data_IF_798172413553
#
_entry.id   IF_798172413553
#
_cell.length_a   1.000
_cell.length_b   1.000
_cell.length_c   1.000
_cell.angle_alpha   90.00
_cell.angle_beta   90.00
_cell.angle_gamma   90.00
#
_symmetry.space_group_name_H-M   'P 1'
#
loop_
_entity.id
_entity.type
_entity.pdbx_description
1 polymer ?
#
# COMPACT_ATOMS: atom_id res chain seq x y z
N UNK A 1 18.48 -56.77 29.14
CA UNK A 1 17.89 -58.34 29.49
C UNK A 1 16.49 -57.79 29.53
N UNK A 2 15.53 -58.90 29.04
CA UNK A 2 15.60 -59.66 28.15
C UNK A 2 14.74 -59.56 27.02
N UNK A 3 14.89 -60.13 25.74
CA UNK A 3 14.75 -60.95 25.02
C UNK A 3 13.23 -60.85 24.60
N UNK A 4 12.35 -60.60 23.59
CA UNK A 4 12.90 -61.06 22.62
C UNK A 4 11.24 -61.94 21.76
N UNK A 5 10.79 -61.11 20.36
CA UNK A 5 10.64 -61.38 19.36
C UNK A 5 9.82 -62.48 18.66
N UNK A 6 8.78 -61.64 17.92
CA UNK A 6 7.99 -62.41 16.82
C UNK A 6 8.21 -63.51 16.38
N UNK A 7 6.67 -63.53 15.66
CA UNK A 7 6.67 -63.99 14.41
C UNK A 7 4.66 -64.20 14.26
N UNK A 8 4.27 -63.93 12.92
CA UNK A 8 2.94 -63.64 11.97
C UNK A 8 2.67 -65.41 11.94
N UNK A 9 0.64 -65.00 11.54
CA UNK A 9 -0.02 -65.81 10.70
C UNK A 9 -1.44 -65.53 10.89
N UNK A 10 -1.44 -64.73 9.44
CA UNK A 10 -3.47 -64.71 9.37
C UNK A 10 -3.23 -66.10 8.13
N UNK A 11 -4.51 -66.48 8.18
CA UNK A 11 -4.82 -66.06 6.51
C UNK A 11 -6.86 -66.00 6.40
N UNK A 12 -6.55 -65.17 4.98
CA UNK A 12 -8.30 -64.77 4.95
C UNK A 12 -9.11 -65.67 4.68
N UNK A 13 -10.64 -65.72 4.61
CA UNK A 13 -11.33 -66.31 3.67
C UNK A 13 -12.83 -65.08 3.50
N UNK A 14 -12.47 -65.08 2.27
CA UNK A 14 -13.57 -64.14 1.61
C UNK A 14 -14.74 -65.09 1.32
N UNK A 15 -16.51 -64.93 0.91
CA UNK A 15 -17.38 -65.30 0.47
C UNK A 15 -18.26 -64.78 0.35
N UNK A 16 -18.76 -64.18 -1.00
CA UNK A 16 -20.10 -63.24 -0.94
C UNK A 16 -21.53 -64.15 -1.07
N UNK A 17 -22.53 -63.09 -1.61
CA UNK A 17 -23.84 -64.12 -1.29
C UNK A 17 -24.80 -62.52 -1.39
N UNK A 18 -24.88 -62.19 -2.73
CA UNK A 18 -26.19 -61.58 -3.29
C UNK A 18 -27.80 -62.45 -3.20
N UNK A 19 -28.55 -61.37 -2.83
CA UNK A 19 -29.81 -61.64 -2.92
C UNK A 19 -31.30 -60.74 -2.93
N UNK A 20 -31.52 -60.43 -4.01
CA UNK A 20 -32.58 -59.63 -4.45
C UNK A 20 -34.08 -60.12 -3.86
N UNK A 21 -34.90 -59.08 -4.21
CA UNK A 21 -36.28 -59.18 -4.15
C UNK A 21 -37.28 -58.00 -3.00
N UNK A 22 -38.16 -57.29 -3.25
CA UNK A 22 -39.00 -56.72 -4.72
C UNK A 22 -40.22 -55.65 -4.00
N UNK A 23 -40.38 -55.12 -4.76
CA UNK A 23 -42.06 -54.07 -4.81
C UNK A 23 -42.53 -54.01 -3.34
N UNK A 24 -43.26 -52.74 -3.17
CA UNK A 24 -44.43 -52.24 -3.81
C UNK A 24 -44.28 -50.99 -3.86
N UNK A 25 -44.15 -49.47 -4.19
CA UNK A 25 -45.73 -49.19 -5.36
C UNK A 25 -46.70 -48.10 -4.23
N UNK A 26 -46.31 -47.03 -4.18
CA UNK A 26 -48.02 -45.79 -4.11
C UNK A 26 -47.74 -44.78 -4.29
N UNK A 27 -47.19 -44.02 -5.52
CA UNK A 27 -48.08 -43.19 -6.49
C UNK A 27 -48.60 -41.23 -6.07
N UNK A 28 -48.11 -41.34 -7.24
CA UNK A 28 -48.21 -39.64 -7.05
C UNK A 28 -49.56 -39.08 -7.66
N UNK A 29 -50.22 -37.88 -7.46
CA UNK A 29 -50.08 -37.34 -8.71
C UNK A 29 -49.71 -35.89 -8.81
N UNK A 30 -49.22 -35.39 -10.03
CA UNK A 30 -49.35 -34.53 -11.00
C UNK A 30 -50.77 -33.90 -11.67
N UNK A 31 -50.95 -32.52 -12.07
CA UNK A 31 -51.71 -32.16 -12.29
C UNK A 31 -51.96 -30.90 -13.17
N UNK A 32 -52.14 -30.14 -14.33
CA UNK A 32 -51.30 -29.73 -15.39
C UNK A 32 -51.56 -28.10 -15.77
N UNK A 33 -50.33 -27.58 -16.68
CA UNK A 33 -50.38 -26.44 -17.44
C UNK A 33 -51.19 -26.63 -18.94
N UNK A 34 -51.65 -25.27 -19.51
CA UNK A 34 -51.42 -24.08 -20.14
C UNK A 34 -52.08 -23.03 -20.49
N UNK A 35 -51.51 -22.14 -21.08
CA UNK A 35 -51.84 -21.03 -21.52
C UNK A 35 -51.10 -18.95 -22.12
N UNK A 36 -50.58 -19.47 -23.12
CA UNK A 36 -50.19 -18.03 -23.53
C UNK A 36 -51.39 -17.63 -24.45
N UNK A 37 -51.12 -16.23 -24.11
CA UNK A 37 -51.25 -15.32 -25.81
C UNK A 37 -51.46 -13.64 -25.49
N UNK A 38 -50.50 -13.25 -26.20
CA UNK A 38 -50.08 -11.75 -26.44
C UNK A 38 -52.06 -10.93 -25.76
N UNK A 39 -51.09 -9.82 -25.74
CA UNK A 39 -52.38 -8.36 -26.44
C UNK A 39 -51.70 -6.94 -25.53
N UNK A 40 -50.75 -6.00 -26.79
CA UNK A 40 -50.40 -4.88 -27.15
C UNK A 40 -51.83 -4.12 -26.79
N UNK A 41 -51.57 -3.02 -25.95
CA UNK A 41 -51.95 -1.62 -26.05
C UNK A 41 -51.87 -0.75 -24.90
N UNK A 42 -50.87 0.20 -24.76
CA UNK A 42 -51.55 1.92 -25.90
C UNK A 42 -51.33 2.74 -24.52
N UNK A 43 -50.51 2.99 -24.07
CA UNK A 43 -51.21 4.53 -23.13
C UNK A 43 -50.18 6.26 -23.28
N UNK A 44 -50.97 6.83 -24.03
CA UNK A 44 -51.03 8.37 -24.44
C UNK A 44 -50.65 9.01 -23.30
N UNK A 45 -49.49 9.80 -23.50
CA UNK A 45 -49.87 11.77 -23.10
C UNK A 45 -50.67 11.79 -21.90
N UNK A 46 -49.75 12.67 -21.26
CA UNK A 46 -50.15 13.78 -20.45
C UNK A 46 -48.74 14.57 -20.35
N UNK A 47 -48.36 15.99 -20.81
CA UNK A 47 -48.11 16.84 -19.80
C UNK A 47 -48.47 18.22 -19.28
N UNK A 48 -48.49 19.25 -18.45
CA UNK A 48 -48.58 20.15 -18.25
C UNK A 48 -48.76 20.53 -16.87
N UNK A 49 -48.00 20.60 -15.27
CA UNK A 49 -47.55 22.03 -15.97
C UNK A 49 -48.18 23.50 -15.32
N UNK A 50 -47.53 23.99 -14.13
CA UNK A 50 -47.70 25.26 -13.63
C UNK A 50 -49.05 25.81 -12.18
N UNK A 51 -48.62 25.84 -11.57
CA UNK A 51 -49.59 26.68 -10.19
C UNK A 51 -48.49 27.12 -8.95
N UNK A 52 -47.91 28.22 -9.33
CA UNK A 52 -47.78 28.85 -7.66
C UNK A 52 -48.70 29.84 -7.32
N UNK A 53 -49.24 30.19 -6.42
CA UNK A 53 -48.27 31.19 -5.60
C UNK A 53 -48.61 31.49 -3.93
N UNK A 54 -47.70 32.58 -4.07
CA UNK A 54 -47.64 33.97 -2.32
C UNK A 54 -47.60 33.31 -1.17
N UNK A 55 -46.34 33.78 -0.61
CA UNK A 55 -46.19 35.07 0.42
C UNK A 55 -46.57 35.08 1.53
N UNK A 56 -46.69 35.24 2.76
CA UNK A 56 -46.81 35.77 3.84
C UNK A 56 -45.99 35.69 5.15
N UNK A 57 -45.19 36.71 5.16
CA UNK A 57 -45.11 37.44 7.03
C UNK A 57 -45.90 38.81 7.33
N UNK A 58 -45.73 39.26 8.87
CA UNK A 58 -44.79 38.50 9.59
C UNK A 58 -45.43 39.00 11.45
N UNK A 59 -45.06 38.93 12.30
CA UNK A 59 -44.83 39.30 13.47
C UNK A 59 -44.33 39.09 14.89
N UNK A 60 -43.35 40.03 15.25
CA UNK A 60 -42.52 40.28 16.70
C UNK A 60 -43.71 40.19 17.65
N UNK A 61 -42.66 39.39 18.77
CA UNK A 61 -43.45 39.51 20.41
C UNK A 61 -41.93 39.49 21.50
N UNK A 62 -41.59 40.77 22.61
CA UNK A 62 -40.23 40.70 23.19
C UNK A 62 -41.00 40.19 24.30
N UNK A 63 -39.86 39.85 25.04
CA UNK A 63 -38.95 39.68 26.40
C UNK A 63 -40.39 39.68 28.04
N UNK A 64 -39.31 38.16 28.59
CA UNK A 64 -39.88 38.75 30.17
C UNK A 64 -38.19 38.10 30.46
N UNK A 65 -37.94 38.95 32.24
CA UNK A 65 -36.34 38.90 32.15
C UNK A 65 -36.82 38.22 33.97
N UNK A 66 -35.48 37.74 34.59
CA UNK A 66 -34.79 37.32 36.11
C UNK A 66 -35.98 36.50 36.86
N UNK A 67 -35.62 35.74 37.63
CA UNK A 67 -33.98 35.31 38.38
C UNK A 67 -34.85 34.36 39.73
N UNK A 68 -33.90 34.10 41.07
CA UNK A 68 -32.55 33.18 40.38
C UNK A 68 -32.26 32.70 41.61
N UNK A 69 -31.42 31.71 41.80
CA UNK A 69 -30.45 30.85 43.04
C UNK A 69 -29.98 29.50 43.05
N UNK A 70 -28.47 29.74 43.14
CA UNK A 70 -27.60 28.97 43.81
C UNK A 70 -26.89 27.29 43.56
N UNK A 71 -25.66 27.52 43.28
CA UNK A 71 -24.64 26.20 43.79
C UNK A 71 -24.25 25.55 42.54
N UNK A 72 -23.20 24.92 42.18
CA UNK A 72 -22.15 24.66 43.13
C UNK A 72 -20.68 24.82 42.46
N UNK A 73 -19.65 24.99 43.03
CA UNK A 73 -18.46 25.08 42.99
C UNK A 73 -17.38 23.72 42.21
N UNK A 74 -16.62 23.91 41.51
CA UNK A 74 -15.12 23.24 40.89
C UNK A 74 -15.22 22.29 40.38
N UNK A 75 -14.51 21.52 39.42
CA UNK A 75 -13.23 21.82 39.03
C UNK A 75 -12.50 22.34 37.57
N UNK A 76 -11.87 22.89 37.48
CA UNK A 76 -11.12 22.88 36.32
C UNK A 76 -9.92 21.76 36.01
N UNK A 77 -10.16 21.22 34.84
CA UNK A 77 -9.30 20.23 34.51
C UNK A 77 -8.17 21.02 33.35
N UNK A 78 -6.98 20.69 33.57
CA UNK A 78 -6.36 21.79 32.96
C UNK A 78 -5.68 21.36 31.62
N UNK A 79 -5.04 22.16 30.94
CA UNK A 79 -5.01 21.70 29.58
C UNK A 79 -3.38 21.04 29.34
N UNK A 80 -2.90 20.23 28.43
CA UNK A 80 -2.27 19.72 28.55
C UNK A 80 -1.08 21.13 27.86
N UNK A 81 0.01 20.99 28.04
CA UNK A 81 1.34 21.62 27.98
C UNK A 81 1.66 21.19 27.02
N UNK A 82 2.35 22.42 26.14
CA UNK A 82 3.00 22.48 25.26
C UNK A 82 4.01 22.37 24.71
N UNK A 83 4.79 20.56 24.59
CA UNK A 83 5.72 20.07 24.36
C UNK A 83 6.13 20.93 23.30
N UNK A 84 7.37 21.54 23.00
CA UNK A 84 7.84 22.17 21.82
C UNK A 84 8.24 21.13 21.10
N UNK A 85 7.37 20.90 19.78
CA UNK A 85 7.92 20.03 18.56
C UNK A 85 9.09 20.70 18.13
N UNK A 86 9.99 20.38 18.12
CA UNK A 86 11.35 20.37 17.04
C UNK A 86 11.29 20.19 16.15
N UNK A 87 10.84 21.10 15.01
CA UNK A 87 10.72 21.08 13.58
C UNK A 87 12.42 20.09 13.48
N UNK A 88 12.33 19.18 12.81
CA UNK A 88 13.68 18.29 12.52
C UNK A 88 13.82 18.82 11.05
N UNK A 89 15.04 19.79 10.81
CA UNK A 89 15.15 20.88 9.19
C UNK A 89 15.63 19.10 8.30
N UNK A 90 14.57 18.78 7.67
CA UNK A 90 14.77 18.34 5.73
C UNK A 90 15.99 18.57 6.06
N UNK A 91 17.43 17.85 5.68
CA UNK A 91 18.51 18.43 4.77
C UNK A 91 18.21 17.74 3.60
N UNK A 92 17.98 18.95 2.66
CA UNK A 92 18.00 18.70 1.10
C UNK A 92 18.84 18.00 0.63
N UNK A 93 18.65 17.19 -0.03
CA UNK A 93 19.58 16.43 -1.16
C UNK A 93 20.34 17.18 -1.79
N UNK A 94 21.41 16.96 -1.99
CA UNK A 94 22.31 18.20 -3.05
C UNK A 94 21.83 18.00 -3.98
N UNK A 95 21.37 19.55 -4.30
CA UNK A 95 20.60 19.57 -5.89
C UNK A 95 21.63 19.40 -6.92
N UNK A 96 21.59 18.69 -8.04
CA UNK A 96 22.64 18.85 -9.54
C UNK A 96 22.29 20.29 -10.14
N UNK A 97 23.38 20.76 -10.26
CA UNK A 97 23.42 22.02 -10.95
C UNK A 97 22.73 22.24 -12.67
N UNK A 98 21.94 22.56 -13.25
CA UNK A 98 21.00 22.62 -14.22
C UNK A 98 21.70 23.74 -14.69
N UNK A 99 22.50 23.63 -16.50
CA UNK A 99 22.55 24.95 -16.71
C UNK A 99 21.42 25.34 -17.37
N UNK A 100 20.69 26.58 -17.55
CA UNK A 100 20.20 27.11 -18.84
C UNK A 100 19.02 26.58 -19.29
N UNK A 101 17.89 27.50 -19.21
CA UNK A 101 16.60 27.25 -20.24
C UNK A 101 16.63 27.07 -21.71
N UNK A 102 16.26 26.05 -22.40
CA UNK A 102 15.74 26.53 -22.88
C UNK A 102 14.15 25.70 -23.73
N UNK A 103 13.30 26.18 -23.81
CA UNK A 103 11.50 25.84 -23.86
C UNK A 103 11.74 25.93 -25.55
N UNK A 104 10.61 24.35 -25.34
CA UNK A 104 10.17 24.27 -26.85
C UNK A 104 10.93 23.13 -27.44
N UNK A 105 10.93 21.85 -27.04
CA UNK A 105 10.54 20.51 -27.36
C UNK A 105 9.63 19.40 -26.37
N UNK A 106 8.50 19.03 -27.42
CA UNK A 106 8.02 17.97 -26.76
C UNK A 106 8.64 17.01 -25.57
N UNK A 107 8.76 16.88 -24.54
CA UNK A 107 9.02 16.12 -23.36
C UNK A 107 8.89 14.82 -24.38
N UNK A 108 9.47 14.06 -24.84
CA UNK A 108 9.43 12.34 -25.07
C UNK A 108 9.60 11.57 -23.69
N UNK A 109 8.42 10.90 -22.87
CA UNK A 109 8.75 10.13 -21.77
C UNK A 109 9.86 8.97 -22.27
N UNK A 110 10.99 9.37 -21.16
CA UNK A 110 12.00 8.29 -21.40
C UNK A 110 11.49 6.97 -21.51
N UNK A 111 11.42 5.76 -22.15
CA UNK A 111 11.68 4.44 -22.03
C UNK A 111 12.22 3.70 -21.38
N UNK A 112 11.25 3.30 -20.25
CA UNK A 112 12.13 2.13 -19.00
C UNK A 112 13.02 1.20 -19.99
N UNK A 113 14.44 1.19 -19.10
CA UNK A 113 15.05 0.47 -19.95
C UNK A 113 15.23 -0.89 -19.64
N UNK A 114 15.16 -2.13 -20.90
CA UNK A 114 15.60 -3.74 -20.28
C UNK A 114 16.53 -3.81 -19.31
N UNK A 115 16.74 -4.66 -18.31
CA UNK A 115 17.55 -5.46 -17.39
C UNK A 115 18.61 -5.44 -18.92
N UNK A 116 19.94 -5.03 -18.29
CA UNK A 116 21.72 -5.43 -19.25
C UNK A 116 21.52 -6.91 -18.69
N UNK A 117 22.42 -7.62 -19.82
CA UNK A 117 22.70 -8.74 -19.06
C UNK A 117 24.70 -8.25 -18.67
N UNK A 118 25.20 -9.07 -17.93
CA UNK A 118 26.33 -9.08 -17.28
C UNK A 118 27.83 -8.80 -18.38
N UNK A 119 28.10 -7.78 -18.20
CA UNK A 119 29.37 -7.62 -19.50
C UNK A 119 30.70 -7.95 -18.53
N UNK A 120 31.44 -9.05 -19.13
CA UNK A 120 32.38 -10.05 -18.25
C UNK A 120 33.86 -8.43 -18.81
N UNK A 121 34.60 -8.71 -17.62
CA UNK A 121 35.63 -7.89 -17.41
C UNK A 121 36.90 -8.48 -18.27
N UNK A 122 37.12 -6.89 -18.92
CA UNK A 122 38.55 -7.34 -19.56
C UNK A 122 39.41 -6.27 -19.22
N UNK A 123 40.93 -6.93 -19.20
CA UNK A 123 41.63 -6.67 -18.24
C UNK A 123 42.64 -5.05 -18.87
N UNK A 124 43.34 -4.23 -17.50
CA UNK A 124 43.60 -2.79 -18.27
C UNK A 124 45.07 -3.42 -18.97
N UNK A 125 45.94 -2.48 -19.69
CA UNK A 125 47.00 -2.56 -19.78
C UNK A 125 47.88 -1.72 -19.05
N UNK A 126 49.40 -2.56 -18.66
CA UNK A 126 50.54 -2.41 -18.11
C UNK A 126 50.96 -0.83 -18.61
N UNK A 127 51.74 -0.04 -17.59
CA UNK A 127 52.43 0.94 -17.36
C UNK A 127 53.69 1.03 -18.00
N UNK A 128 54.34 1.99 -18.90
CA UNK A 128 55.50 2.01 -19.68
C UNK A 128 55.83 2.99 -18.80
N UNK A 129 57.27 2.86 -18.54
CA UNK A 129 58.61 3.44 -17.95
C UNK A 129 59.10 4.51 -18.45
N UNK A 130 58.56 6.10 -18.02
CA UNK A 130 59.55 6.86 -18.89
C UNK A 130 60.56 7.60 -17.22
N UNK A 131 61.70 8.12 -18.30
CA UNK A 131 63.15 8.14 -17.78
C UNK A 131 63.27 9.63 -16.97
N UNK A 132 64.26 9.86 -15.58
CA UNK A 132 65.05 10.55 -14.96
C UNK A 132 64.81 12.03 -15.73
N UNK A 133 65.07 13.05 -15.38
CA UNK A 133 65.26 14.01 -15.65
C UNK A 133 65.79 15.14 -14.33
N UNK A 134 66.80 16.01 -14.35
CA UNK A 134 67.27 16.28 -12.94
C UNK A 134 66.29 17.75 -12.87
N UNK A 135 66.76 18.54 -11.95
CA UNK A 135 67.06 19.73 -11.21
C UNK A 135 66.37 20.77 -11.32
N UNK A 136 66.14 21.32 -9.39
CA UNK A 136 65.80 22.94 -8.95
C UNK A 136 65.78 22.60 -8.03
N UNK A 137 66.31 23.22 -6.53
CA UNK A 137 66.27 23.39 -4.96
C UNK A 137 65.04 23.60 -4.76
N UNK A 138 64.49 24.06 -3.73
CA UNK A 138 63.17 24.39 -2.93
C UNK A 138 62.58 26.10 -2.69
N UNK A 139 61.89 26.53 -2.94
CA UNK A 139 61.21 27.55 -2.13
C UNK A 139 60.41 26.79 -0.98
N UNK A 140 60.86 27.67 0.69
CA UNK A 140 60.26 27.11 1.50
C UNK A 140 58.81 27.63 1.47
N UNK A 141 57.26 26.48 1.02
CA UNK A 141 56.12 27.25 1.07
C UNK A 141 55.53 26.12 2.90
N UNK A 142 54.78 27.19 3.11
CA UNK A 142 54.20 27.40 4.32
C UNK A 142 53.94 25.47 3.88
N UNK A 143 53.47 25.27 5.41
CA UNK A 143 52.86 23.90 5.16
C UNK A 143 51.32 23.89 6.12
N UNK A 144 50.67 24.11 4.55
CA UNK A 144 49.38 23.68 4.11
C UNK A 144 48.97 22.59 4.22
N UNK A 145 48.33 21.59 5.35
CA UNK A 145 48.42 20.58 5.33
C UNK A 145 46.94 20.31 4.50
N UNK A 146 47.38 19.42 3.64
CA UNK A 146 45.97 19.32 2.70
C UNK A 146 45.18 18.64 3.22
N UNK A 147 43.58 19.16 3.04
CA UNK A 147 42.31 19.10 3.79
C UNK A 147 42.14 17.56 3.46
N UNK A 148 42.36 16.44 3.93
CA UNK A 148 42.05 15.20 3.57
C UNK A 148 40.67 15.52 2.80
N UNK A 149 40.19 14.88 1.76
CA UNK A 149 38.84 14.84 0.96
C UNK A 149 38.47 13.88 1.41
N UNK A 150 37.71 14.38 2.47
CA UNK A 150 36.53 12.65 2.71
C UNK A 150 35.94 11.69 1.36
N UNK A 151 36.67 10.71 1.12
CA UNK A 151 36.98 9.59 -0.10
C UNK A 151 34.71 9.50 0.49
N UNK A 152 33.80 9.68 -0.40
CA UNK A 152 32.81 9.58 0.15
C UNK A 152 32.55 7.61 -0.37
N UNK A 153 32.63 7.43 1.06
CA UNK A 153 31.83 5.66 0.75
C UNK A 153 30.20 5.19 -0.21
N UNK A 154 31.19 4.34 -1.60
CA UNK A 154 29.99 4.17 -2.38
C UNK A 154 28.70 3.38 -1.23
N UNK A 155 27.83 3.65 -1.92
CA UNK A 155 26.65 3.25 -1.82
C UNK A 155 26.65 1.85 -1.09
N UNK A 156 25.89 1.03 -0.19
CA UNK A 156 25.57 -0.79 -0.13
C UNK A 156 24.82 -1.00 -1.18
N UNK A 157 25.04 -2.46 -2.08
CA UNK A 157 24.59 -2.81 -3.08
C UNK A 157 23.05 -3.10 -2.30
N UNK A 158 22.34 -3.09 -1.02
CA UNK A 158 21.34 -3.18 -0.70
C UNK A 158 20.56 -1.76 -0.33
N UNK A 159 21.44 -0.66 -0.66
CA UNK A 159 20.54 0.82 -0.87
C UNK A 159 20.17 0.74 -2.57
N UNK A 160 21.18 0.05 -3.28
CA UNK A 160 21.07 0.31 -4.83
C UNK A 160 19.10 -0.34 -4.86
N UNK A 161 19.38 -1.84 -4.54
CA UNK A 161 18.07 -2.23 -4.49
C UNK A 161 16.78 -1.84 -4.11
N UNK A 162 16.97 -1.04 -2.75
CA UNK A 162 16.07 -0.05 -2.59
C UNK A 162 15.81 0.76 -4.01
N UNK A 163 16.41 1.31 -4.54
CA UNK A 163 16.30 2.97 -5.29
C UNK A 163 15.87 1.95 -6.42
N UNK A 164 15.99 0.69 -6.70
CA UNK A 164 15.43 -0.19 -8.12
C UNK A 164 13.99 -0.61 -7.72
N UNK A 165 13.88 -0.68 -6.58
CA UNK A 165 12.02 -1.05 -6.11
C UNK A 165 11.23 0.27 -6.78
N UNK A 166 11.88 1.13 -6.43
CA UNK A 166 10.78 3.00 -6.61
C UNK A 166 11.24 2.95 -8.13
N UNK A 167 12.08 2.16 -8.17
CA UNK A 167 12.30 2.70 -10.04
C UNK A 167 11.09 1.79 -10.93
N UNK A 168 11.08 0.82 -10.25
CA UNK A 168 10.07 -0.32 -10.88
C UNK A 168 8.91 -0.29 -10.59
N UNK A 169 8.12 0.19 -9.69
CA UNK A 169 6.75 0.51 -9.41
C UNK A 169 6.80 1.91 -10.02
N UNK A 170 7.54 2.84 -9.82
CA UNK A 170 7.12 4.56 -10.23
C UNK A 170 6.96 4.04 -12.39
N UNK A 171 7.41 3.47 -12.68
CA UNK A 171 7.65 3.26 -14.34
C UNK A 171 6.44 2.37 -14.63
N UNK A 172 6.41 1.30 -13.61
CA UNK A 172 4.57 0.76 -13.71
C UNK A 172 3.58 1.88 -13.97
N UNK A 173 3.55 2.76 -12.76
CA UNK A 173 2.55 3.39 -12.51
C UNK A 173 2.81 4.73 -13.77
N UNK A 174 3.77 5.32 -13.95
CA UNK A 174 3.79 6.03 -15.55
C UNK A 174 3.20 5.30 -16.39
N UNK A 175 3.82 4.13 -16.65
CA UNK A 175 2.82 3.31 -18.16
C UNK A 175 1.29 3.45 -17.61
N UNK A 176 1.15 2.84 -16.63
CA UNK A 176 -0.31 3.09 -16.33
C UNK A 176 -1.20 3.94 -16.62
N UNK A 177 -0.59 5.20 -16.04
CA UNK A 177 -1.14 6.14 -16.13
C UNK A 177 -0.93 6.75 -17.98
N UNK A 178 -0.23 6.33 -18.43
CA UNK A 178 0.38 6.55 -20.06
C UNK A 178 -1.10 5.98 -20.93
N UNK A 179 -1.61 5.14 -20.57
CA UNK A 179 -2.63 4.63 -21.00
C UNK A 179 -3.96 4.80 -20.71
N UNK A 180 -4.05 6.00 -20.26
CA UNK A 180 -5.64 6.14 -19.27
C UNK A 180 -5.91 7.22 -20.37
N UNK A 181 -7.39 6.82 -20.82
CA UNK A 181 -8.30 8.03 -21.12
C UNK A 181 -8.46 9.50 -20.61
N UNK A 182 -9.03 10.31 -20.50
CA UNK A 182 -9.43 11.20 -19.54
C UNK A 182 -10.79 10.47 -18.86
N UNK A 183 -11.71 9.54 -19.39
CA UNK A 183 -12.53 9.00 -18.37
C UNK A 183 -12.08 8.09 -17.11
N UNK A 184 -10.75 7.47 -17.74
CA UNK A 184 -10.42 6.90 -16.65
C UNK A 184 -9.90 7.45 -15.48
N UNK A 185 -9.40 9.10 -15.29
CA UNK A 185 -8.41 9.44 -14.55
C UNK A 185 -9.39 9.52 -13.49
N UNK A 186 -10.73 10.21 -13.85
CA UNK A 186 -11.82 10.33 -12.70
C UNK A 186 -12.62 8.99 -12.22
N UNK A 187 -12.13 7.93 -12.45
CA UNK A 187 -12.53 6.50 -12.01
C UNK A 187 -12.55 6.46 -10.68
N UNK A 188 -13.74 6.40 -9.65
CA UNK A 188 -13.73 6.42 -7.92
C UNK A 188 -12.76 4.72 -7.55
N UNK A 189 -12.11 4.75 -6.87
CA UNK A 189 -11.10 3.73 -6.18
C UNK A 189 -11.74 3.44 -4.98
N UNK A 190 -10.89 2.28 -4.31
CA UNK A 190 -11.35 1.68 -3.02
C UNK A 190 -10.96 2.60 -1.82
N UNK A 191 -9.84 3.91 -2.13
CA UNK A 191 -10.19 4.58 -1.47
C UNK A 191 -10.96 5.40 -1.44
N UNK A 192 -11.81 5.69 0.33
CA UNK A 192 -12.98 6.66 -0.11
C UNK A 192 -12.85 8.27 -0.29
N UNK A 193 -13.41 8.45 -1.55
CA UNK A 193 -12.67 10.06 -1.85
C UNK A 193 -12.13 10.14 -3.16
N UNK A 194 -11.41 9.09 -3.04
CA UNK A 194 -9.99 9.17 -4.35
C UNK A 194 -10.88 8.84 -5.79
N UNK A 195 -10.48 9.28 -6.59
CA UNK A 195 -10.09 8.91 -8.02
C UNK A 195 -9.00 7.98 -8.21
N UNK A 196 -9.00 7.37 -9.96
CA UNK A 196 -7.57 7.29 -10.25
C UNK A 196 -5.97 8.36 -10.13
N UNK A 197 -6.58 9.51 -10.47
CA UNK A 197 -5.53 10.75 -10.73
C UNK A 197 -5.24 10.69 -9.76
N UNK A 198 -6.19 10.79 -8.16
CA UNK A 198 -5.67 11.51 -6.73
C UNK A 198 -4.35 10.36 -5.85
N UNK A 199 -4.22 9.01 -6.49
CA UNK A 199 -3.13 7.94 -6.46
C UNK A 199 -1.92 8.59 -6.65
N UNK A 200 -1.95 9.25 -8.06
CA UNK A 200 -0.70 10.23 -8.53
C UNK A 200 -0.72 11.24 -7.50
N UNK A 201 -1.12 12.40 -7.86
CA UNK A 201 -1.02 13.41 -6.87
C UNK A 201 -0.30 13.12 -5.36
N UNK A 202 -1.32 12.32 -4.81
CA UNK A 202 -0.95 11.88 -3.46
C UNK A 202 1.08 11.57 -3.48
N UNK A 203 1.30 10.53 -4.38
CA UNK A 203 2.63 10.21 -4.46
C UNK A 203 3.50 11.16 -4.67
N UNK A 204 3.52 11.81 -5.83
CA UNK A 204 3.83 13.13 -6.35
C UNK A 204 4.20 14.04 -5.10
N UNK A 205 3.21 14.32 -4.45
CA UNK A 205 3.13 15.47 -3.22
C UNK A 205 4.52 14.88 -2.11
N UNK A 206 4.29 13.66 -2.05
CA UNK A 206 5.33 13.09 -0.77
C UNK A 206 6.66 13.49 -1.00
N UNK A 207 6.54 12.87 -3.06
CA UNK A 207 8.12 12.91 -3.19
C UNK A 207 8.80 14.59 -3.77
N UNK A 208 7.74 15.48 -3.84
CA UNK A 208 7.94 16.50 -3.99
C UNK A 208 8.89 17.36 -2.48
N UNK A 209 7.96 17.04 -1.45
CA UNK A 209 8.21 17.40 0.06
C UNK A 209 9.78 16.70 0.50
N UNK A 210 10.07 15.44 -0.07
CA UNK A 210 11.53 14.79 0.08
C UNK A 210 12.55 15.37 -0.74
N UNK A 211 12.28 16.48 -1.89
CA UNK A 211 12.77 16.74 -2.96
C UNK A 211 13.34 18.65 -2.22
N UNK A 212 12.59 18.77 -1.03
CA UNK A 212 12.76 19.68 -0.28
C UNK A 212 12.04 20.99 -1.04
N UNK A 213 11.06 20.44 -2.19
CA UNK A 213 10.17 21.65 -2.79
C UNK A 213 8.97 22.51 -1.55
N UNK A 214 8.68 23.28 -1.72
CA UNK A 214 7.50 24.41 -1.05
C UNK A 214 6.29 23.44 -1.15
N UNK A 215 5.79 23.08 0.25
CA UNK A 215 4.44 22.59 0.24
C UNK A 215 3.41 23.61 -0.56
N UNK A 216 2.61 22.97 -0.99
CA UNK A 216 1.57 23.49 -1.73
C UNK A 216 0.68 23.99 -0.96
N UNK A 217 0.47 25.70 -1.24
CA UNK A 217 -0.60 26.56 -0.28
C UNK A 217 -2.27 26.10 -0.87
N UNK A 218 -2.58 25.14 -0.18
CA UNK A 218 -4.01 24.94 -0.51
C UNK A 218 -4.95 24.56 0.85
N UNK A 219 -6.21 25.10 0.32
CA UNK A 219 -7.12 24.74 1.85
C UNK A 219 -8.50 23.67 1.01
N UNK A 220 -8.68 22.49 1.89
CA UNK A 220 -9.37 21.56 1.31
C UNK A 220 -10.96 22.00 2.02
N UNK A 221 -11.60 21.70 1.17
CA UNK A 221 -13.14 21.68 1.31
C UNK A 221 -13.80 21.20 2.98
N UNK A 222 -14.64 21.60 4.04
CA UNK A 222 -14.66 21.25 4.91
C UNK A 222 -15.81 20.27 5.06
N UNK A 223 -16.09 19.08 6.21
CA UNK A 223 -16.97 18.51 6.01
C UNK A 223 -17.36 17.60 4.48
N UNK A 224 -15.76 16.85 3.97
CA UNK A 224 -15.51 15.81 3.84
C UNK A 224 -15.67 14.32 4.70
N UNK A 225 -16.73 13.66 4.40
CA UNK A 225 -17.09 12.35 4.77
C UNK A 225 -16.06 11.06 4.98
N UNK A 226 -15.19 11.55 4.12
CA UNK A 226 -13.87 10.48 3.79
C UNK A 226 -13.06 10.81 5.18
N UNK A 227 -12.92 11.99 5.18
CA UNK A 227 -11.60 12.22 6.48
C UNK A 227 -11.90 11.90 7.82
N UNK A 228 -11.33 10.92 8.01
CA UNK A 228 -10.98 10.46 9.38
C UNK A 228 -10.18 10.67 10.70
N UNK A 229 -9.81 10.92 9.99
CA UNK A 229 -8.29 11.39 11.03
C UNK A 229 -7.21 12.26 10.07
N UNK A 230 -6.27 12.57 10.82
CA UNK A 230 -5.40 13.79 10.66
C UNK A 230 -4.59 13.54 9.60
N UNK A 231 -3.81 12.14 9.51
CA UNK A 231 -3.17 11.85 8.35
C UNK A 231 -4.16 11.83 6.93
N UNK A 232 -5.24 11.55 6.94
CA UNK A 232 -6.50 11.48 5.92
C UNK A 232 -6.10 13.40 5.67
N UNK A 233 -6.31 14.09 6.40
CA UNK A 233 -6.74 15.33 6.36
C UNK A 233 -5.55 16.12 5.40
N UNK A 234 -4.13 15.62 5.79
CA UNK A 234 -2.94 16.06 5.02
C UNK A 234 -2.76 15.50 3.81
N UNK A 235 -3.13 13.93 3.49
CA UNK A 235 -3.11 13.91 1.96
C UNK A 235 -4.07 14.38 1.34
N UNK A 236 -4.92 14.89 1.79
CA UNK A 236 -6.26 15.49 0.99
C UNK A 236 -5.90 17.00 0.19
N UNK A 237 -4.89 17.61 1.40
CA UNK A 237 -4.51 18.87 0.70
C UNK A 237 -3.80 18.94 -0.60
N UNK A 238 -2.88 17.88 -0.59
CA UNK A 238 -2.59 17.94 -2.12
C UNK A 238 -3.15 16.94 -3.22
N UNK A 239 -4.20 16.18 -2.96
CA UNK A 239 -5.31 15.50 -3.88
C UNK A 239 -5.82 16.60 -4.46
N UNK A 240 -6.58 17.18 -3.26
CA UNK A 240 -7.65 18.10 -3.62
C UNK A 240 -6.75 19.36 -4.57
N UNK A 241 -5.73 19.78 -4.36
CA UNK A 241 -5.03 21.10 -5.07
C UNK A 241 -5.00 20.62 -6.51
N UNK A 242 -4.86 19.65 -7.08
CA UNK A 242 -4.55 18.29 -8.09
C UNK A 242 -5.79 18.24 -9.06
N UNK A 243 -7.48 18.23 -8.48
CA UNK A 243 -8.66 17.77 -8.83
C UNK A 243 -8.91 18.98 -9.97
N UNK A 244 -8.28 19.75 -10.24
CA UNK A 244 -8.95 20.87 -11.12
C UNK A 244 -8.19 20.52 -12.39
N UNK A 245 -6.77 19.83 -12.45
CA UNK A 245 -6.04 19.55 -13.42
C UNK A 245 -6.49 18.11 -14.48
N UNK A 246 -6.02 18.21 -15.25
CA UNK A 246 -6.15 17.02 -16.27
C UNK A 246 -5.18 15.84 -15.80
N UNK A 247 -5.99 14.60 -15.80
CA UNK A 247 -5.15 13.18 -15.35
C UNK A 247 -3.25 13.67 -16.09
N UNK A 248 -3.29 14.14 -17.56
CA UNK A 248 -2.33 13.88 -18.43
C UNK A 248 -1.26 14.87 -17.43
N UNK A 249 -1.90 15.86 -16.94
CA UNK A 249 -0.73 17.61 -16.01
C UNK A 249 -0.32 16.36 -15.11
N UNK A 250 -0.98 16.12 -14.66
CA UNK A 250 -0.98 15.32 -12.75
C UNK A 250 0.24 14.06 -13.22
N UNK A 251 -0.23 13.04 -13.91
CA UNK A 251 1.28 12.54 -15.08
C UNK A 251 2.06 12.76 -14.92
N UNK A 252 1.97 13.88 -15.64
CA UNK A 252 3.58 14.48 -16.20
C UNK A 252 3.94 15.48 -15.07
N UNK A 253 3.63 15.74 -13.83
CA UNK A 253 4.23 16.31 -12.89
C UNK A 253 4.93 15.19 -12.05
N UNK A 254 3.93 13.74 -11.76
CA UNK A 254 4.60 12.33 -11.16
C UNK A 254 5.86 11.93 -12.20
N UNK A 255 5.84 11.73 -13.30
CA UNK A 255 7.26 11.61 -14.06
C UNK A 255 8.38 12.58 -13.75
N UNK A 256 7.70 13.80 -13.76
CA UNK A 256 9.09 14.93 -13.44
C UNK A 256 9.81 14.92 -12.14
N UNK A 257 8.75 14.53 -11.18
CA UNK A 257 9.02 14.56 -9.49
C UNK A 257 9.96 13.17 -8.97
N UNK A 258 9.47 12.10 -9.77
CA UNK A 258 9.74 10.78 -9.63
C UNK A 258 11.35 10.61 -10.27
N UNK A 259 11.29 11.03 -11.47
CA UNK A 259 12.77 10.70 -12.15
C UNK A 259 13.67 11.91 -11.52
N UNK A 260 12.96 13.29 -10.95
CA UNK A 260 14.53 13.72 -10.03
C UNK A 260 14.82 13.54 -8.78
N UNK A 261 13.83 12.54 -8.25
CA UNK A 261 14.21 11.78 -6.90
C UNK A 261 14.40 10.55 -7.24
N UNK A 262 14.25 9.74 -8.31
CA UNK A 262 15.71 8.47 -8.84
C UNK A 262 16.64 9.11 -9.14
N UNK A 263 17.24 10.58 -9.97
CA UNK A 263 18.13 10.74 -10.09
C UNK A 263 18.89 11.06 -8.75
N UNK A 264 18.41 11.85 -7.70
CA UNK A 264 18.77 12.65 -6.33
C UNK A 264 19.07 10.80 -5.49
N UNK A 265 18.40 9.73 -5.57
CA UNK A 265 19.01 8.70 -4.58
C UNK A 265 19.48 7.73 -5.43
N UNK A 266 19.97 7.93 -6.60
CA UNK A 266 21.13 7.23 -7.32
C UNK A 266 22.28 8.21 -7.27
N UNK A 267 22.28 9.22 -6.93
CA UNK A 267 23.69 10.23 -6.50
C UNK A 267 24.32 9.47 -5.01
N UNK A 268 23.26 9.25 -4.40
CA UNK A 268 23.62 8.70 -2.87
C UNK A 268 24.63 8.30 -2.55
N UNK A 269 25.49 8.78 -1.25
CA UNK A 269 26.59 8.01 -0.57
C UNK A 269 25.80 6.91 0.48
N UNK A 270 26.37 5.95 0.89
CA UNK A 270 26.17 5.94 2.07
C UNK A 270 25.88 6.15 3.46
N UNK A 271 26.24 7.37 3.29
CA UNK A 271 26.25 8.15 4.87
C UNK A 271 24.84 9.08 4.38
N UNK A 272 24.68 9.47 2.80
CA UNK A 272 23.52 10.03 2.46
C UNK A 272 22.01 9.08 2.93
N UNK A 273 22.63 7.62 2.98
CA UNK A 273 21.41 6.78 2.93
C UNK A 273 21.01 7.08 4.81
N UNK A 274 22.40 6.81 5.31
CA UNK A 274 22.56 6.73 6.74
C UNK A 274 21.93 8.21 7.28
N UNK A 275 21.44 9.01 6.65
CA UNK A 275 21.27 10.56 7.32
C UNK A 275 20.02 10.53 7.58
N UNK A 276 19.34 11.33 8.78
CA UNK A 276 17.92 11.49 9.63
C UNK A 276 17.40 11.61 8.86
N UNK A 277 16.13 10.81 8.47
CA UNK A 277 14.82 10.87 8.18
C UNK A 277 13.55 11.12 8.61
N UNK A 278 12.41 11.28 8.74
CA UNK A 278 10.74 10.78 9.07
C UNK A 278 10.61 9.52 8.61
N UNK A 279 9.92 8.71 9.11
CA UNK A 279 9.25 7.67 8.34
C UNK A 279 8.22 7.08 8.85
N UNK A 280 6.93 6.51 9.04
CA UNK A 280 5.77 6.38 9.08
C UNK A 280 5.75 5.82 10.68
N UNK A 281 6.97 5.47 11.15
CA UNK A 281 7.00 4.43 12.09
C UNK A 281 7.74 5.25 13.22
N UNK A 282 8.09 7.10 13.22
CA UNK A 282 8.92 7.61 13.73
C UNK A 282 10.09 8.28 12.89
N UNK A 283 11.11 8.58 13.53
CA UNK A 283 12.47 9.12 13.09
C UNK A 283 13.16 7.86 12.82
N UNK A 284 13.87 7.80 11.87
CA UNK A 284 14.65 6.73 11.34
C UNK A 284 16.09 7.20 9.99
N UNK A 285 16.49 6.35 9.31
CA UNK A 285 17.28 7.07 7.99
C UNK A 285 16.47 6.67 6.61
N UNK A 286 17.11 7.81 5.63
CA UNK A 286 16.87 7.36 4.29
C UNK A 286 16.69 6.20 4.43
N UNK A 287 17.66 5.05 4.22
CA UNK A 287 17.79 3.86 4.05
C UNK A 287 16.10 3.47 4.55
N UNK A 288 15.39 4.08 5.74
CA UNK A 288 14.55 3.18 6.46
C UNK A 288 13.28 3.75 6.08
N UNK A 289 13.24 4.62 5.32
CA UNK A 289 11.98 5.50 4.45
C UNK A 289 11.65 4.48 3.31
N UNK A 290 12.68 4.15 2.47
CA UNK A 290 12.53 3.71 1.05
C UNK A 290 11.34 2.61 1.28
N UNK A 291 11.40 1.53 2.03
CA UNK A 291 10.77 0.02 1.80
C UNK A 291 9.15 0.74 2.08
N UNK A 292 9.15 1.69 3.05
CA UNK A 292 7.64 2.58 3.23
C UNK A 292 6.94 3.07 1.97
N UNK A 293 7.95 4.02 0.89
CA UNK A 293 7.80 4.55 -0.09
C UNK A 293 7.25 3.40 -1.16
N UNK A 294 8.28 2.33 -1.47
CA UNK A 294 8.04 1.64 -2.50
C UNK A 294 6.68 0.38 -1.88
N UNK A 295 6.13 0.23 -0.86
CA UNK A 295 5.07 -0.29 -0.47
C UNK A 295 3.76 0.89 -1.04
N UNK A 296 4.04 1.91 -0.29
CA UNK A 296 3.14 3.09 -0.62
C UNK A 296 2.72 3.00 -2.06
N UNK A 297 3.92 3.06 -3.02
CA UNK A 297 3.67 3.37 -4.15
C UNK A 297 2.73 1.91 -4.58
N UNK A 298 3.41 0.83 -4.60
CA UNK A 298 2.79 -0.49 -5.18
C UNK A 298 1.25 -0.33 -4.84
N UNK A 299 0.61 -0.30 -3.27
CA UNK A 299 -0.75 -0.40 -2.86
C UNK A 299 -1.40 0.84 -3.69
N UNK A 300 -1.05 1.84 -3.89
CA UNK A 300 -1.55 3.11 -5.06
C UNK A 300 -1.58 2.70 -6.31
N UNK A 301 -0.31 1.72 -7.09
CA UNK A 301 -0.68 1.15 -8.23
C UNK A 301 -2.10 0.10 -8.24
N UNK A 302 -2.06 -0.53 -7.53
CA UNK A 302 -2.96 -1.51 -7.24
C UNK A 302 -4.80 -1.26 -7.29
N UNK A 303 -4.67 -0.15 -6.33
CA UNK A 303 -5.51 0.57 -6.43
C UNK A 303 -5.91 1.09 -7.58
N UNK A 304 -4.99 1.71 -8.75
CA UNK A 304 -5.45 2.26 -9.67
C UNK A 304 -5.69 1.05 -10.58
N UNK A 305 -4.87 0.01 -10.61
CA UNK A 305 -5.59 -1.38 -11.14
C UNK A 305 -6.52 -1.73 -11.39
N UNK A 306 -7.18 -2.11 -10.03
CA UNK A 306 -8.11 -2.80 -9.32
C UNK A 306 -9.86 -1.50 -10.68
N UNK A 307 -9.16 -0.09 -9.77
CA UNK A 307 -10.28 1.13 -10.24
C UNK A 307 -9.85 1.06 -11.94
N UNK A 308 -8.92 0.64 -12.60
CA UNK A 308 -9.25 0.19 -14.13
C UNK A 308 -9.92 -0.91 -14.66
N UNK A 309 -9.81 -1.56 -14.07
CA UNK A 309 -9.78 -2.97 -14.59
C UNK A 309 -8.52 -3.49 -15.01
N UNK A 310 -7.52 -3.22 -14.99
CA UNK A 310 -6.26 -3.75 -15.58
C UNK A 310 -5.29 -4.70 -14.76
N UNK A 311 -5.26 -5.94 -14.26
CA UNK A 311 -4.72 -6.69 -13.28
C UNK A 311 -3.37 -6.71 -13.50
N UNK A 312 -2.12 -7.14 -12.78
CA UNK A 312 -0.75 -7.04 -12.96
C UNK A 312 -0.05 -5.81 -11.86
N UNK A 313 0.74 -5.78 -12.23
CA UNK A 313 2.05 -5.71 -11.14
C UNK A 313 2.16 -6.37 -9.68
N UNK A 314 2.17 -7.58 -9.80
CA UNK A 314 2.37 -8.39 -8.49
C UNK A 314 3.03 -9.60 -8.65
N UNK A 315 4.37 -8.93 -9.49
CA UNK A 315 5.28 -9.61 -9.75
C UNK A 315 6.61 -8.67 -9.64
N UNK A 316 7.84 -9.46 -9.06
CA UNK A 316 9.03 -8.59 -9.34
C UNK A 316 9.41 -8.25 -8.10
N UNK A 317 10.58 -7.22 -7.85
CA UNK A 317 11.16 -7.25 -6.22
C UNK A 317 10.00 -5.93 -5.56
N UNK A 318 9.80 -5.41 -6.30
CA UNK A 318 8.67 -4.16 -5.67
C UNK A 318 7.46 -4.91 -4.66
N UNK A 319 6.73 -5.63 -5.95
CA UNK A 319 5.53 -6.41 -5.44
C UNK A 319 5.86 -7.81 -4.17
N UNK A 320 7.25 -8.16 -4.39
CA UNK A 320 7.45 -8.99 -2.89
C UNK A 320 7.83 -8.30 -1.99
N UNK A 321 8.59 -7.21 -1.55
CA UNK A 321 8.58 -6.74 -0.61
C UNK A 321 7.87 -5.87 -0.16
N UNK A 322 6.46 -5.46 -0.84
CA UNK A 322 5.51 -4.85 -0.31
C UNK A 322 4.38 -6.00 0.18
N UNK A 323 4.17 -7.18 -0.24
CA UNK A 323 3.78 -8.90 0.05
C UNK A 323 4.39 -8.58 1.55
N UNK A 324 5.60 -8.98 1.85
CA UNK A 324 6.49 -9.16 3.02
C UNK A 324 6.17 -8.60 4.18
N UNK A 325 6.40 -7.09 3.45
CA UNK A 325 5.63 -6.37 4.50
C UNK A 325 4.33 -5.92 5.08
N UNK A 326 3.48 -6.60 4.22
CA UNK A 326 1.73 -6.85 5.04
C UNK A 326 1.84 -8.00 5.81
N UNK A 327 2.26 -9.10 5.17
CA UNK A 327 2.13 -10.35 6.10
C UNK A 327 3.06 -10.39 7.54
N UNK A 328 4.02 -9.52 7.28
CA UNK A 328 5.07 -8.94 8.46
C UNK A 328 3.89 -8.55 9.80
N UNK A 329 2.90 -7.81 9.03
CA UNK A 329 1.72 -7.17 10.18
C UNK A 329 0.95 -8.38 10.83
N UNK A 330 1.44 -9.54 10.47
CA UNK A 330 -0.26 -10.68 10.77
C UNK A 330 0.14 -10.81 12.53
N UNK A 331 1.64 -11.05 12.84
CA UNK A 331 1.74 -11.43 14.18
C UNK A 331 1.03 -10.39 14.72
N UNK A 332 0.77 -8.91 14.89
CA UNK A 332 0.79 -8.07 15.42
C UNK A 332 -1.42 -8.22 15.34
N UNK A 333 -1.83 -8.46 14.47
CA UNK A 333 -3.44 -9.03 13.80
C UNK A 333 -3.53 -10.24 14.50
N UNK A 334 -3.14 -11.15 14.88
CA UNK A 334 -3.24 -12.09 15.32
C UNK A 334 -2.88 -12.14 17.17
N UNK A 335 -1.77 -11.54 17.31
CA UNK A 335 -1.24 -11.30 18.94
C UNK A 335 -2.31 -10.24 19.89
N UNK A 336 -2.40 -9.16 18.94
CA UNK A 336 -3.12 -7.95 19.75
C UNK A 336 -4.40 -7.37 19.27
N UNK A 337 -4.92 -7.76 18.07
CA UNK A 337 -5.79 -7.25 17.76
C UNK A 337 -6.88 -8.67 17.89
N UNK A 338 -6.54 -9.63 17.90
CA UNK A 338 -7.82 -10.98 17.92
C UNK A 338 -7.48 -11.25 19.20
N UNK A 339 -6.35 -11.23 19.61
CA UNK A 339 -5.62 -11.49 20.80
C UNK A 339 -6.57 -13.74 21.40
N UNK A 340 -6.45 -14.56 20.59
CA UNK A 340 -6.52 -15.63 20.76
C UNK A 340 -6.49 -15.86 22.30
N UNK A 341 -6.92 -17.59 22.85
CA UNK A 341 -5.93 -17.80 23.85
C UNK A 341 -4.12 -18.30 23.60
N UNK A 342 -3.69 -18.49 24.46
CA UNK A 342 -2.46 -19.49 24.14
C UNK A 342 -2.34 -20.82 23.71
N UNK A 343 -1.67 -21.08 22.72
CA UNK A 343 -1.74 -22.42 22.31
C UNK A 343 -2.41 -22.24 20.54
N UNK A 344 -2.93 -21.23 20.36
CA UNK A 344 -4.09 -21.01 19.13
C UNK A 344 -2.89 -20.93 18.02
N UNK A 345 -2.94 -21.67 17.00
CA UNK A 345 -1.91 -21.88 15.86
C UNK A 345 -3.20 -21.10 14.84
N UNK A 346 -2.68 -20.12 14.06
CA UNK A 346 -3.41 -19.54 12.98
C UNK A 346 -1.70 -19.64 11.68
N UNK A 347 -2.57 -19.85 10.32
CA UNK A 347 -1.97 -20.40 9.29
C UNK A 347 -2.85 -19.60 8.22
N UNK A 348 -1.59 -18.60 7.53
CA UNK A 348 -2.33 -17.77 6.31
C UNK A 348 -1.60 -18.23 5.40
N UNK A 349 -2.38 -18.68 4.36
CA UNK A 349 -1.86 -19.37 3.13
C UNK A 349 -2.50 -18.31 2.00
N UNK A 350 -1.42 -17.78 1.20
CA UNK A 350 -2.14 -16.89 0.21
C UNK A 350 -1.35 -18.00 -1.34
N UNK A 351 -2.33 -17.51 -2.12
CA UNK A 351 -2.07 -18.35 -3.68
C UNK A 351 -2.03 -17.70 -4.61
N UNK A 352 -1.48 -17.77 -5.84
CA UNK A 352 -0.78 -16.75 -6.94
C UNK A 352 -1.74 -15.44 -6.83
N UNK A 353 -1.67 -14.20 -7.39
CA UNK A 353 0.15 -14.05 -7.70
C UNK A 353 1.16 -13.83 -6.90
N UNK A 354 1.22 -13.88 -5.15
CA UNK A 354 2.09 -13.63 -4.41
C UNK A 354 1.84 -14.52 -3.68
N UNK A 355 2.34 -15.54 -3.77
CA UNK A 355 2.00 -16.57 -3.23
C UNK A 355 3.57 -16.43 -1.29
N UNK A 356 2.52 -16.51 -0.52
CA UNK A 356 2.84 -17.03 0.95
C UNK A 356 2.09 -17.78 1.90
N UNK A 357 3.61 -18.46 2.85
CA UNK A 357 2.61 -19.28 4.00
C UNK A 357 3.16 -18.73 5.08
N UNK A 358 2.42 -18.02 6.23
CA UNK A 358 3.02 -17.61 7.43
C UNK A 358 1.85 -18.69 8.72
N UNK A 359 3.10 -19.00 9.31
CA UNK A 359 2.35 -19.94 10.88
C UNK A 359 2.84 -19.05 12.09
N UNK A 360 1.66 -18.80 12.62
CA UNK A 360 1.41 -18.32 13.96
C UNK A 360 0.86 -19.07 14.69
N UNK A 361 2.01 -19.08 16.20
CA UNK A 361 1.01 -19.84 17.75
C UNK A 361 1.62 -18.16 18.78
N UNK A 362 0.42 -18.51 19.42
CA UNK A 362 0.35 -17.51 20.41
C UNK A 362 0.79 -18.34 21.43
N UNK A 363 1.86 -17.40 21.93
CA UNK A 363 2.58 -18.18 23.32
C UNK A 363 2.84 -16.63 23.75
N UNK A 364 2.31 -16.37 25.41
CA UNK A 364 2.12 -15.40 26.34
C UNK A 364 1.72 -14.45 25.65
N UNK A 365 0.23 -14.47 25.55
CA UNK A 365 -0.23 -13.70 24.68
C UNK A 365 0.40 -12.98 23.23
N UNK A 366 1.59 -13.13 22.32
CA UNK A 366 1.72 -12.67 21.57
C UNK A 366 2.12 -14.20 20.34
N UNK A 367 1.60 -13.38 19.34
CA UNK A 367 1.88 -14.29 18.54
C UNK A 367 3.16 -14.68 17.71
N UNK A 368 3.65 -15.72 17.89
CA UNK A 368 5.27 -15.87 17.20
C UNK A 368 5.20 -16.86 15.81
N UNK A 369 6.08 -16.90 14.85
CA UNK A 369 6.09 -17.94 14.15
C UNK A 369 6.63 -18.96 14.27
N UNK A 370 5.97 -20.35 13.59
CA UNK A 370 6.40 -21.36 13.50
C UNK A 370 7.48 -21.86 12.22
N UNK A 371 8.44 -22.75 12.83
CA UNK A 371 8.98 -22.73 11.00
C UNK A 371 8.15 -23.90 10.02
N UNK A 372 7.25 -24.93 11.07
CA UNK A 372 6.39 -25.57 10.43
C UNK A 372 4.68 -25.29 10.59
N UNK A 373 4.18 -25.71 9.87
CA UNK A 373 2.62 -25.54 9.73
C UNK A 373 2.48 -27.11 10.75
N UNK A 374 2.00 -27.15 12.05
CA UNK A 374 1.21 -28.68 12.56
C UNK A 374 0.01 -29.10 11.32
N UNK A 375 -0.16 -30.27 11.27
CA UNK A 375 -1.18 -31.08 10.20
C UNK A 375 -2.66 -30.60 10.91
N UNK A 376 -2.80 -30.06 12.50
CA UNK A 376 -4.16 -29.59 12.80
C UNK A 376 -3.85 -28.37 13.71
N UNK A 377 -4.09 -27.33 12.55
CA UNK A 377 -3.90 -25.87 13.24
C UNK A 377 -5.30 -25.48 13.94
N UNK A 378 -5.49 -24.76 14.39
CA UNK A 378 -6.46 -24.14 14.90
C UNK A 378 -7.61 -23.52 13.91
N UNK A 379 -6.65 -22.82 13.47
CA UNK A 379 -7.44 -22.33 12.04
C UNK A 379 -6.63 -22.56 10.88
N UNK A 380 -6.85 -22.50 9.39
CA UNK A 380 -6.15 -22.14 8.37
C UNK A 380 -7.18 -21.03 7.79
N UNK A 381 -6.09 -20.00 7.21
CA UNK A 381 -7.07 -19.16 6.16
C UNK A 381 -6.44 -19.31 5.10
N UNK A 382 -7.31 -19.54 3.81
CA UNK A 382 -6.47 -19.53 2.30
C UNK A 382 -7.56 -18.41 1.55
N UNK A 383 -6.62 -17.64 0.34
CA UNK A 383 -7.15 -16.94 -0.23
C UNK A 383 -6.07 -16.05 -1.42
N UNK A 384 -6.56 -15.40 -2.36
CA UNK A 384 -5.49 -14.97 -3.13
C UNK A 384 -4.62 -14.23 -2.93
N UNK A 385 -3.13 -13.88 -2.95
CA UNK A 385 -2.16 -13.07 -2.45
C UNK A 385 -2.34 -10.98 -2.87
N UNK A 386 -3.33 -11.22 -3.77
CA UNK A 386 -3.81 -9.80 -3.98
C UNK A 386 -4.92 -9.57 -3.54
N UNK A 387 -5.56 -10.82 -3.29
CA UNK A 387 -7.42 -10.51 -2.49
C UNK A 387 -6.77 -10.17 -0.46
N UNK A 388 -5.88 -10.83 -0.21
CA UNK A 388 -5.05 -10.92 1.02
C UNK A 388 -4.75 -9.42 1.09
N UNK A 389 -3.74 -8.90 0.31
CA UNK A 389 -3.05 -7.40 0.19
C UNK A 389 -4.51 -6.37 0.10
N UNK A 390 -5.11 -6.45 -0.61
CA UNK A 390 -6.52 -5.75 -0.49
C UNK A 390 -7.19 -5.64 1.01
N UNK A 391 -7.19 -6.70 1.36
CA UNK A 391 -7.73 -6.86 2.81
C UNK A 391 -7.34 -6.46 3.74
N UNK A 392 -6.14 -6.55 3.82
CA UNK A 392 -5.10 -5.73 4.97
C UNK A 392 -4.26 -4.62 4.81
N UNK A 393 -4.73 -3.64 3.18
CA UNK A 393 -5.13 -2.61 3.24
C UNK A 393 -5.99 -1.88 3.20
N UNK A 394 -7.12 -2.56 3.85
CA UNK A 394 -8.91 -1.92 3.99
C UNK A 394 -9.44 -1.47 2.85
N UNK A 395 -9.09 -2.37 1.26
CA UNK A 395 -9.68 -2.30 0.28
C UNK A 395 -10.62 -2.90 -0.40
N UNK A 396 -10.97 -3.84 0.64
CA UNK A 396 -12.03 -4.81 0.64
C UNK A 396 -12.55 -5.02 1.55
N UNK A 397 -14.19 -5.52 1.54
CA UNK A 397 -14.68 -5.97 2.91
C UNK A 397 -14.13 -7.53 2.63
N UNK A 398 -14.10 -7.52 3.68
CA UNK A 398 -13.89 -9.39 3.88
C UNK A 398 -14.95 -10.17 4.18
N UNK A 399 -16.35 -9.58 3.98
CA UNK A 399 -17.08 -10.57 3.68
C UNK A 399 -17.50 -10.84 1.83
N UNK A 400 -16.95 -9.91 1.56
CA UNK A 400 -16.97 -10.43 -0.30
C UNK A 400 -15.74 -11.06 -0.67
N UNK A 401 -14.52 -10.85 -0.08
CA UNK A 401 -13.51 -11.67 -0.98
C UNK A 401 -13.62 -13.25 -0.48
N UNK A 402 -13.29 -13.82 -1.70
CA UNK A 402 -13.17 -15.39 -1.32
C UNK A 402 -12.20 -15.74 -0.79
N UNK A 403 -12.78 -16.97 0.21
CA UNK A 403 -11.71 -17.00 1.08
C UNK A 403 -12.06 -18.36 1.59
N UNK A 404 -11.19 -19.33 1.95
CA UNK A 404 -11.08 -20.86 2.47
C UNK A 404 -10.77 -20.81 4.04
N UNK A 405 -12.01 -21.44 4.92
CA UNK A 405 -11.55 -21.61 5.95
C UNK A 405 -11.37 -22.76 6.52
N UNK A 406 -10.86 -23.42 7.27
CA UNK A 406 -10.51 -24.94 7.66
C UNK A 406 -10.32 -24.71 9.45
N UNK A 407 -10.40 -25.58 10.15
CA UNK A 407 -10.58 -25.51 11.49
C UNK A 407 -11.93 -24.53 12.19
N UNK A 408 -11.28 -23.48 13.03
CA UNK A 408 -12.15 -22.79 13.50
C UNK A 408 -12.31 -21.32 12.41
N UNK A 409 -13.59 -21.29 12.05
CA UNK A 409 -14.46 -20.27 11.15
C UNK A 409 -14.81 -18.89 11.89
N UNK A 410 -14.99 -19.15 13.00
CA UNK A 410 -15.22 -18.15 13.77
C UNK A 410 -13.26 -17.03 13.87
N UNK A 411 -12.71 -17.61 14.60
CA UNK A 411 -11.40 -17.55 14.78
C UNK A 411 -10.87 -16.51 13.32
N UNK A 412 -11.03 -17.45 11.97
CA UNK A 412 -10.67 -17.20 10.62
C UNK A 412 -11.38 -16.16 10.54
N UNK A 413 -12.95 -15.65 10.47
CA UNK A 413 -13.37 -14.20 10.50
C UNK A 413 -12.73 -13.14 11.05
N UNK A 414 -12.48 -13.52 12.40
CA UNK A 414 -12.16 -12.42 13.61
C UNK A 414 -10.12 -12.15 13.23
N UNK A 415 -9.87 -12.91 12.58
CA UNK A 415 -8.39 -12.75 12.12
C UNK A 415 -8.80 -11.17 10.72
N UNK A 416 -9.73 -12.37 9.64
CA UNK A 416 -10.32 -11.38 8.61
C UNK A 416 -10.42 -9.72 8.82
N UNK A 417 -11.58 -10.09 9.79
CA UNK A 417 -11.94 -8.60 9.98
C UNK A 417 -10.90 -7.43 10.43
N UNK A 418 -9.57 -8.22 11.17
CA UNK A 418 -8.96 -7.48 11.54
C UNK A 418 -7.45 -7.26 11.08
N UNK A 419 -7.45 -7.82 9.71
CA UNK A 419 -6.28 -7.24 8.65
C UNK A 419 -5.96 -5.75 8.47
N UNK A 420 -6.77 -4.91 8.27
CA UNK A 420 -6.70 -3.87 7.91
C UNK A 420 -5.69 -3.35 8.95
N UNK A 421 -4.48 -2.88 8.29
CA UNK A 421 -4.04 -2.21 9.32
C UNK A 421 -3.17 -0.53 9.10
N UNK A 422 -3.39 -0.01 8.40
CA UNK A 422 -3.43 1.18 7.70
C UNK A 422 -4.43 2.17 7.91
N UNK A 423 -5.58 1.82 9.04
CA UNK A 423 -6.53 2.71 9.80
C UNK A 423 -6.77 2.07 11.30
#
# INVERSE_FOLDING_TARGET
MLRGGARHRRPHRTRDGAGVLARDLRRRPRGPPPGGADRRRGARRRQCALGHPRVHRPRRLRRCAAGPHRGVVRAAVPAPGRRGRRNVVLRPLRRPRTRGAERDRPFRIPECKPPQPDRAHRPEPRPRRRRSGQGRRPHLARDRRPRRRSVSTPPDPADRALVDRLDEVWCRLADLGATCADTDWVRPTAVPGWSVQDHLAHLTDLERMLLGLDPVDHTVPEGLAHLRNDVGSRNEVFVDARRSWSGADVLAEFVEVTGARLAGLRACTAEDFAAESWTPMGPGTVRDLLPFRAFDSWVHEQDMREALDRPGGCTGPAAEAAMDRIVGTLGFVVGKKVAPPDGTVVVVTTTAPLVRTVVLEVVGGRAAPLAEAPTDPTVRITTAGDAYARLACGRADPATVPVTLDGDADLGRRVLGALNFLF
#
